data_IF_047038675420
#
_entry.id   IF_047038675420
#
_cell.length_a   1.000
_cell.length_b   1.000
_cell.length_c   1.000
_cell.angle_alpha   90.00
_cell.angle_beta   90.00
_cell.angle_gamma   90.00
#
_symmetry.space_group_name_H-M   'P 1'
#
loop_
_entity.id
_entity.type
_entity.pdbx_description
1 polymer ?
#
# COMPACT_ATOMS: atom_id res chain seq x y z
N UNK A 1 69.74 46.41 59.43
CA UNK A 1 69.27 45.49 60.38
C UNK A 1 67.43 45.42 60.37
N UNK A 2 66.78 43.59 60.07
CA UNK A 2 65.35 43.86 59.75
C UNK A 2 64.96 44.30 61.22
N UNK A 3 63.75 45.01 61.25
CA UNK A 3 62.85 45.29 62.25
C UNK A 3 62.24 44.42 62.39
N UNK A 4 62.33 43.75 63.57
CA UNK A 4 61.32 42.55 63.58
C UNK A 4 59.71 42.87 65.00
N UNK A 5 59.00 43.10 63.63
CA UNK A 5 57.81 43.63 64.63
C UNK A 5 57.40 42.77 65.54
N UNK A 6 56.82 44.16 66.96
CA UNK A 6 56.81 43.50 68.03
C UNK A 6 55.44 42.73 68.34
N UNK A 7 54.59 42.60 67.47
CA UNK A 7 53.76 41.68 67.34
C UNK A 7 54.02 40.07 66.87
N UNK A 8 54.96 40.02 66.30
CA UNK A 8 55.08 38.63 65.73
C UNK A 8 56.26 37.81 66.65
N UNK A 9 56.26 38.92 67.90
CA UNK A 9 57.85 37.97 69.22
C UNK A 9 56.63 36.77 69.56
N UNK A 10 56.95 35.83 69.77
CA UNK A 10 56.62 34.34 70.72
C UNK A 10 56.26 35.22 72.50
N UNK A 11 55.37 34.99 72.79
CA UNK A 11 55.04 35.40 74.25
C UNK A 11 55.73 34.34 75.27
N UNK A 12 56.81 34.93 76.14
CA UNK A 12 57.20 33.65 77.28
C UNK A 12 56.18 33.60 77.92
N UNK A 13 55.55 32.27 78.30
CA UNK A 13 54.74 32.31 79.63
C UNK A 13 55.20 31.82 80.95
N UNK A 14 54.73 32.08 82.15
CA UNK A 14 55.11 32.33 82.97
C UNK A 14 55.78 30.82 83.36
N UNK A 15 55.96 29.43 83.20
CA UNK A 15 56.41 28.57 82.92
C UNK A 15 57.43 28.16 81.89
N UNK A 16 57.79 29.44 81.68
CA UNK A 16 59.36 29.72 80.86
C UNK A 16 58.98 29.26 79.35
N UNK A 17 58.09 28.75 79.14
CA UNK A 17 57.88 28.35 77.27
C UNK A 17 57.28 29.34 76.70
N UNK A 18 58.41 29.43 75.77
CA UNK A 18 57.92 30.61 74.30
C UNK A 18 56.67 29.69 73.37
N UNK A 19 55.39 31.02 73.37
CA UNK A 19 54.00 30.71 72.86
C UNK A 19 54.22 31.72 71.58
N UNK A 20 53.65 30.84 70.49
CA UNK A 20 53.34 31.44 69.42
C UNK A 20 52.91 33.06 69.24
N UNK A 21 53.48 33.94 68.70
CA UNK A 21 52.07 35.21 69.12
C UNK A 21 50.74 35.07 68.55
N UNK A 22 50.01 35.27 69.06
CA UNK A 22 48.48 35.56 68.99
C UNK A 22 48.21 35.77 67.09
N UNK A 23 48.86 36.41 66.73
CA UNK A 23 48.47 37.09 65.29
C UNK A 23 48.90 35.53 64.62
N UNK A 24 50.55 34.58 64.79
CA UNK A 24 50.74 34.19 63.72
C UNK A 24 49.80 32.74 63.98
N UNK A 25 49.58 32.36 65.14
CA UNK A 25 48.51 31.22 65.66
C UNK A 25 47.24 31.65 65.27
N UNK A 26 46.76 33.09 64.91
CA UNK A 26 45.68 32.98 64.31
C UNK A 26 45.63 33.02 62.70
N UNK A 27 46.80 33.46 61.75
CA UNK A 27 47.29 33.75 60.71
C UNK A 27 47.04 31.62 60.30
N UNK A 28 48.35 31.06 60.85
CA UNK A 28 48.07 29.65 60.93
C UNK A 28 46.67 28.51 60.72
N UNK A 29 46.29 29.08 61.93
CA UNK A 29 44.80 28.90 61.68
C UNK A 29 43.76 28.56 60.24
N UNK A 30 43.83 30.17 60.12
CA UNK A 30 43.42 30.29 58.56
C UNK A 30 43.95 29.70 57.51
N UNK A 31 45.00 29.41 57.44
CA UNK A 31 46.05 29.52 56.53
C UNK A 31 45.45 27.12 56.12
N UNK A 32 45.73 26.32 58.05
CA UNK A 32 45.31 25.50 58.02
C UNK A 32 43.59 24.83 57.23
N UNK A 33 42.46 26.25 57.88
CA UNK A 33 41.29 25.88 57.23
C UNK A 33 41.00 26.07 55.71
N UNK A 34 42.10 26.58 54.84
CA UNK A 34 41.84 27.30 53.60
C UNK A 34 42.62 25.76 52.91
N UNK A 35 43.72 25.69 53.20
CA UNK A 35 44.06 24.04 52.88
C UNK A 35 43.23 22.97 53.14
N UNK A 36 42.43 22.65 54.16
CA UNK A 36 41.73 21.87 54.59
C UNK A 36 40.42 21.60 53.03
N UNK A 37 40.25 23.66 53.20
CA UNK A 37 38.87 23.75 52.48
C UNK A 37 39.32 23.04 50.64
N UNK A 38 40.61 23.63 50.40
CA UNK A 38 41.55 23.00 49.08
C UNK A 38 41.25 22.08 48.82
N UNK A 39 41.81 20.71 49.90
CA UNK A 39 41.92 19.46 49.90
C UNK A 39 40.68 18.93 49.31
N UNK A 40 39.44 19.00 50.02
CA UNK A 40 38.39 18.85 49.76
C UNK A 40 37.86 18.87 48.45
N UNK A 41 37.74 20.28 48.36
CA UNK A 41 37.23 21.18 46.37
C UNK A 41 38.52 20.17 45.39
N UNK A 42 39.79 19.53 46.17
CA UNK A 42 39.99 18.79 44.61
C UNK A 42 39.80 17.55 44.84
N UNK A 43 39.37 17.09 46.39
CA UNK A 43 38.75 15.52 46.03
C UNK A 43 37.47 15.38 45.68
N UNK A 44 36.34 16.48 45.62
CA UNK A 44 34.94 16.10 44.77
C UNK A 44 35.56 16.30 43.50
N UNK A 45 36.01 17.63 42.81
CA UNK A 45 36.56 17.44 41.38
C UNK A 45 36.88 15.98 40.67
N UNK A 46 38.23 15.52 41.91
CA UNK A 46 38.67 14.38 41.04
C UNK A 46 37.72 12.84 41.26
N UNK A 47 36.56 13.28 41.60
CA UNK A 47 35.17 12.64 42.44
C UNK A 47 34.97 12.85 40.84
N UNK A 48 34.22 13.93 40.92
CA UNK A 48 33.31 14.15 39.77
C UNK A 48 33.60 14.15 38.32
N UNK A 49 35.19 14.05 38.23
CA UNK A 49 36.30 13.61 36.88
C UNK A 49 35.79 12.31 36.18
N UNK A 50 35.96 11.60 37.56
CA UNK A 50 35.92 10.31 37.37
C UNK A 50 34.14 9.68 36.86
N UNK A 51 33.06 10.19 37.85
CA UNK A 51 31.85 10.24 37.68
C UNK A 51 31.65 10.15 36.21
N UNK A 52 32.09 11.47 35.67
CA UNK A 52 31.92 12.00 34.38
C UNK A 52 32.59 10.95 33.32
N UNK A 53 33.59 10.41 33.71
CA UNK A 53 34.46 9.20 33.01
C UNK A 53 33.79 8.53 32.56
N UNK A 54 32.92 7.59 33.75
CA UNK A 54 32.46 6.72 33.87
C UNK A 54 31.20 6.97 33.06
N UNK A 55 30.59 7.93 33.11
CA UNK A 55 29.31 8.16 32.40
C UNK A 55 29.55 7.98 30.57
N UNK A 56 30.44 8.83 30.48
CA UNK A 56 31.21 8.66 28.91
C UNK A 56 31.39 7.23 28.29
N UNK A 57 32.10 6.06 29.22
CA UNK A 57 32.91 4.88 29.04
C UNK A 57 30.88 4.13 29.13
N UNK A 58 30.07 4.29 30.10
CA UNK A 58 28.81 3.88 29.92
C UNK A 58 27.98 4.39 27.94
N UNK A 59 27.96 5.70 28.11
CA UNK A 59 27.18 5.89 27.16
C UNK A 59 28.05 5.49 25.88
N UNK A 60 29.18 5.80 25.81
CA UNK A 60 30.21 4.70 24.83
C UNK A 60 29.91 3.37 24.43
N UNK A 61 29.86 2.64 25.52
CA UNK A 61 29.17 1.48 25.28
C UNK A 61 28.13 1.13 24.84
N UNK A 62 27.15 1.40 24.60
CA UNK A 62 25.55 1.70 24.52
C UNK A 62 25.70 2.21 23.37
N UNK A 63 26.46 3.05 23.14
CA UNK A 63 26.00 3.45 21.32
C UNK A 63 26.94 2.57 20.78
N UNK A 64 27.58 1.81 21.04
CA UNK A 64 28.15 0.35 20.26
C UNK A 64 27.31 -0.57 20.30
N UNK A 65 26.67 -0.77 21.17
CA UNK A 65 26.01 -1.73 21.55
C UNK A 65 24.09 -1.67 20.67
N UNK A 66 23.66 -0.67 20.52
CA UNK A 66 22.59 -0.06 20.12
C UNK A 66 22.95 -0.31 18.47
N UNK A 67 24.07 0.91 17.86
CA UNK A 67 24.22 0.99 16.95
C UNK A 67 24.37 -0.25 16.11
N UNK A 68 25.17 -1.48 15.90
CA UNK A 68 25.12 -2.51 15.45
C UNK A 68 23.50 -3.16 14.55
N UNK A 69 22.61 -3.60 15.56
CA UNK A 69 21.11 -3.84 15.55
C UNK A 69 20.36 -3.14 14.40
N UNK A 70 20.46 -1.87 15.22
CA UNK A 70 19.44 -0.47 14.97
C UNK A 70 19.92 -0.45 13.65
N UNK A 71 21.22 -0.28 12.61
CA UNK A 71 21.61 -0.52 11.43
C UNK A 71 21.14 -1.54 10.72
N UNK A 72 21.63 -2.55 11.09
CA UNK A 72 21.27 -4.16 10.20
C UNK A 72 19.69 -4.02 10.03
N UNK A 73 18.85 -3.55 10.94
CA UNK A 73 17.52 -3.52 11.05
C UNK A 73 17.28 -2.68 9.61
N UNK A 74 17.74 -1.19 9.49
CA UNK A 74 17.46 -0.14 8.52
C UNK A 74 18.15 -0.45 7.14
N UNK A 75 19.28 -1.46 6.95
CA UNK A 75 19.87 -1.73 6.26
C UNK A 75 18.63 -2.84 5.43
N UNK A 76 18.25 -3.97 6.54
CA UNK A 76 17.38 -5.05 6.02
C UNK A 76 16.08 -4.08 5.20
N UNK A 77 15.44 -3.20 5.46
CA UNK A 77 14.52 -2.33 5.69
C UNK A 77 14.82 -1.63 4.25
N UNK A 78 15.84 -1.25 4.24
CA UNK A 78 16.34 -0.34 2.66
C UNK A 78 16.47 -1.62 1.68
N UNK A 79 17.04 -2.46 1.70
CA UNK A 79 17.00 -3.85 0.93
C UNK A 79 15.41 -4.31 0.19
N UNK A 80 14.76 -4.47 1.47
CA UNK A 80 13.43 -4.70 1.05
C UNK A 80 12.54 -3.90 0.44
N UNK A 81 12.67 -2.26 0.17
CA UNK A 81 12.28 -1.08 -0.42
C UNK A 81 12.47 -1.37 -1.84
N UNK A 82 14.12 -1.78 -2.18
CA UNK A 82 14.86 -1.71 -3.42
C UNK A 82 14.42 -2.76 -3.90
N UNK A 83 14.07 -4.04 -3.05
CA UNK A 83 13.54 -5.44 -4.24
C UNK A 83 11.54 -4.81 -4.10
N UNK A 84 10.91 -4.01 -3.87
CA UNK A 84 10.16 -4.11 -3.82
C UNK A 84 9.36 -3.06 -5.05
N UNK A 85 10.45 -1.58 -5.10
CA UNK A 85 10.42 -0.44 -6.57
C UNK A 85 10.52 -1.68 -7.28
N UNK A 86 11.80 -2.64 -7.45
CA UNK A 86 12.20 -3.47 -8.91
C UNK A 86 10.43 -4.46 -9.04
N UNK A 87 10.00 -4.83 -8.09
CA UNK A 87 9.02 -5.59 -8.69
C UNK A 87 7.52 -4.75 -8.96
N UNK A 88 7.74 -3.50 -8.56
CA UNK A 88 6.47 -2.78 -8.96
C UNK A 88 7.14 -2.17 -9.98
N UNK A 89 8.27 -2.31 -10.67
CA UNK A 89 8.95 -1.45 -12.30
C UNK A 89 8.44 -2.51 -12.91
N UNK A 90 8.81 -3.88 -12.67
CA UNK A 90 8.57 -4.96 -13.43
C UNK A 90 7.19 -5.26 -13.78
N UNK A 91 6.36 -4.93 -12.50
CA UNK A 91 4.76 -5.38 -12.57
C UNK A 91 4.34 -4.08 -13.66
N UNK A 92 4.72 -2.69 -13.45
CA UNK A 92 4.29 -1.60 -14.97
C UNK A 92 4.16 -2.16 -15.98
N UNK A 93 5.86 -2.55 -16.49
CA UNK A 93 6.00 -2.62 -17.84
C UNK A 93 4.74 -3.34 -18.42
N UNK A 94 4.81 -4.89 -17.46
CA UNK A 94 3.79 -5.71 -18.05
C UNK A 94 2.16 -5.17 -17.90
N UNK A 95 1.85 -4.19 -17.18
CA UNK A 95 0.47 -3.44 -17.11
C UNK A 95 0.31 -2.55 -18.32
N UNK A 96 1.75 -1.97 -19.11
CA UNK A 96 1.38 -1.03 -19.95
C UNK A 96 1.24 -2.05 -21.32
N UNK A 97 1.85 -3.22 -21.08
CA UNK A 97 2.04 -4.05 -22.60
C UNK A 97 0.33 -4.66 -22.47
N UNK A 98 0.06 -4.84 -21.26
CA UNK A 98 -1.47 -5.66 -21.38
C UNK A 98 -2.59 -4.37 -21.63
N UNK A 99 -2.40 -3.19 -20.95
CA UNK A 99 -3.09 -2.08 -21.37
C UNK A 99 -2.85 -1.83 -22.98
N UNK A 100 -1.62 -1.83 -23.70
CA UNK A 100 -1.86 -2.28 -25.23
C UNK A 100 -2.41 -2.94 -25.71
N UNK A 101 -2.39 -4.11 -25.51
CA UNK A 101 -3.20 -5.38 -25.96
C UNK A 101 -4.06 -5.51 -26.20
N UNK A 102 -4.77 -4.78 -24.54
CA UNK A 102 -6.73 -4.53 -24.82
C UNK A 102 -6.92 -3.68 -25.53
N UNK A 103 -5.91 -2.70 -25.85
CA UNK A 103 -6.65 -1.13 -26.68
C UNK A 103 -6.56 -2.19 -27.85
N UNK A 104 -5.50 -2.65 -28.46
CA UNK A 104 -5.55 -3.06 -29.91
C UNK A 104 -6.73 -3.82 -30.34
N UNK A 105 -7.14 -4.76 -29.36
CA UNK A 105 -7.89 -5.78 -29.51
C UNK A 105 -9.60 -4.83 -29.72
N UNK A 106 -9.79 -4.01 -28.24
CA UNK A 106 -10.75 -3.12 -28.00
C UNK A 106 -10.76 -1.86 -29.84
N UNK A 107 -10.08 -1.85 -30.40
CA UNK A 107 -10.23 -1.32 -31.58
C UNK A 107 -10.76 -1.86 -32.69
N UNK A 108 -10.36 -3.32 -32.90
CA UNK A 108 -10.88 -4.47 -34.09
C UNK A 108 -12.22 -4.96 -33.21
N UNK A 109 -12.95 -5.41 -32.21
CA UNK A 109 -13.71 -5.04 -32.01
C UNK A 109 -14.63 -3.92 -32.62
N UNK A 110 -14.22 -2.89 -32.32
CA UNK A 110 -14.97 -1.98 -33.00
C UNK A 110 -15.43 -1.35 -34.29
N UNK A 111 -14.34 -1.87 -35.14
CA UNK A 111 -13.74 -1.98 -36.40
C UNK A 111 -14.90 -3.09 -37.15
N UNK A 112 -14.93 -4.20 -36.50
CA UNK A 112 -16.17 -4.89 -36.66
C UNK A 112 -17.12 -5.08 -36.55
N UNK A 113 -17.77 -4.44 -35.73
CA UNK A 113 -18.79 -3.96 -35.19
C UNK A 113 -19.37 -2.79 -35.83
N UNK A 114 -18.37 -1.67 -36.63
CA UNK A 114 -18.78 -0.92 -37.24
C UNK A 114 -18.78 -1.36 -38.82
N UNK A 115 -18.15 -2.08 -38.86
CA UNK A 115 -18.10 -3.26 -40.44
C UNK A 115 -19.94 -3.81 -40.99
N UNK A 116 -20.19 -4.46 -39.92
CA UNK A 116 -21.55 -5.36 -39.35
C UNK A 116 -22.65 -4.11 -39.79
N UNK A 117 -22.27 -3.33 -39.16
CA UNK A 117 -23.41 -2.26 -38.95
C UNK A 117 -23.76 -1.80 -40.72
N UNK A 118 -22.56 -1.36 -41.33
CA UNK A 118 -22.65 -1.30 -43.02
C UNK A 118 -23.03 -1.88 -43.61
N UNK A 119 -23.30 -3.44 -42.98
CA UNK A 119 -23.78 -4.43 -44.06
C UNK A 119 -25.11 -4.67 -43.79
N UNK A 120 -25.68 -4.64 -42.13
CA UNK A 120 -26.83 -4.32 -42.07
C UNK A 120 -27.36 -3.39 -42.90
N UNK A 121 -27.15 -2.24 -42.73
CA UNK A 121 -27.48 -1.17 -43.30
C UNK A 121 -27.52 -1.27 -45.37
N UNK A 122 -26.57 -1.88 -45.73
CA UNK A 122 -26.60 -2.55 -47.35
C UNK A 122 -27.47 -3.38 -47.59
N UNK A 123 -27.60 -4.05 -46.87
CA UNK A 123 -28.73 -5.15 -46.87
C UNK A 123 -29.87 -4.72 -46.66
N UNK A 124 -30.01 -4.03 -45.89
CA UNK A 124 -31.79 -3.34 -45.74
C UNK A 124 -32.01 -2.77 -46.95
N UNK A 125 -31.28 -1.85 -47.32
CA UNK A 125 -30.83 -0.96 -48.70
C UNK A 125 -31.69 -1.59 -49.98
N UNK A 126 -30.71 -2.55 -50.14
CA UNK A 126 -30.88 -3.61 -51.05
C UNK A 126 -32.41 -4.35 -51.26
N UNK A 127 -33.18 -4.59 -50.02
CA UNK A 127 -34.04 -5.28 -49.67
C UNK A 127 -35.16 -3.88 -50.12
N UNK A 128 -35.15 -3.07 -49.58
CA UNK A 128 -35.87 -1.87 -50.38
C UNK A 128 -36.14 -1.53 -51.77
N UNK A 129 -34.91 -1.58 -52.37
CA UNK A 129 -34.61 -1.19 -53.69
C UNK A 129 -35.02 -2.21 -54.69
N UNK A 130 -35.00 -3.74 -54.13
CA UNK A 130 -35.74 -4.86 -54.80
C UNK A 130 -36.78 -4.74 -54.52
N UNK A 131 -37.25 -4.16 -53.15
CA UNK A 131 -38.65 -4.46 -53.33
C UNK A 131 -39.21 -3.59 -54.14
N UNK A 132 -39.32 -2.00 -54.04
CA UNK A 132 -39.37 -1.10 -55.02
C UNK A 132 -39.42 -1.49 -56.30
N UNK A 133 -38.58 -2.01 -56.80
CA UNK A 133 -38.44 -2.32 -58.50
C UNK A 133 -39.70 -3.75 -58.68
N UNK A 134 -39.78 -4.58 -57.98
CA UNK A 134 -40.37 -5.36 -58.08
C UNK A 134 -42.03 -4.94 -58.17
N UNK A 135 -42.42 -3.82 -57.18
CA UNK A 135 -43.74 -2.79 -57.09
C UNK A 135 -43.98 -2.21 -58.30
N UNK A 136 -42.95 -1.43 -58.78
CA UNK A 136 -42.94 -0.17 -60.15
C UNK A 136 -43.22 -1.33 -61.12
N UNK A 137 -42.21 -2.56 -61.12
CA UNK A 137 -42.91 -3.57 -62.50
C UNK A 137 -43.82 -4.24 -62.10
N UNK A 138 -44.72 -4.44 -61.15
CA UNK A 138 -46.24 -4.75 -61.26
C UNK A 138 -47.13 -3.79 -61.41
N UNK A 139 -46.53 -2.55 -61.04
CA UNK A 139 -47.35 -1.32 -61.51
C UNK A 139 -47.52 -1.05 -63.08
N UNK A 140 -46.25 -1.19 -63.35
CA UNK A 140 -46.33 -1.38 -64.78
C UNK A 140 -47.01 -2.23 -66.15
N UNK A 141 -46.80 -3.57 -65.46
CA UNK A 141 -47.72 -4.61 -65.93
C UNK A 141 -49.06 -4.38 -65.57
N UNK A 142 -49.56 -3.78 -64.69
CA UNK A 142 -51.11 -3.44 -64.55
C UNK A 142 -51.65 -2.68 -65.20
N UNK A 143 -50.83 -1.58 -65.79
CA UNK A 143 -50.87 0.18 -66.63
C UNK A 143 -51.11 -0.54 -67.77
N UNK A 144 -50.06 -1.52 -68.44
CA UNK A 144 -50.15 -2.23 -69.58
C UNK A 144 -51.46 -3.20 -69.79
N UNK A 145 -51.68 -3.71 -68.90
CA UNK A 145 -52.83 -5.03 -69.14
C UNK A 145 -54.30 -3.88 -68.93
N UNK A 146 -54.25 -2.76 -68.65
CA UNK A 146 -55.37 -1.44 -67.83
C UNK A 146 -55.44 -1.29 -69.49
N UNK A 147 -54.33 -0.90 -70.32
CA UNK A 147 -54.19 -0.14 -71.48
C UNK A 147 -54.90 -1.11 -72.74
N UNK A 148 -54.38 -2.53 -72.45
CA UNK A 148 -54.62 -3.37 -73.12
C UNK A 148 -56.32 -3.82 -72.85
N UNK A 149 -57.01 -3.09 -72.37
CA UNK A 149 -58.55 -3.38 -72.41
C UNK A 149 -59.47 -2.36 -71.90
N UNK A 150 -59.26 -1.46 -72.84
CA UNK A 150 -60.06 -0.25 -72.64
C UNK A 150 -61.56 0.75 -72.40
N UNK A 151 -61.82 -0.88 -73.17
CA UNK A 151 -63.64 -0.84 -72.51
C UNK A 151 -63.74 -1.53 -71.76
N UNK A 152 -63.41 -1.92 -70.06
CA UNK A 152 -63.48 -2.14 -69.30
C UNK A 152 -63.60 -1.35 -67.95
N UNK A 153 -63.18 -0.02 -68.41
CA UNK A 153 -63.72 1.08 -68.00
C UNK A 153 -64.75 1.00 -66.90
N UNK A 154 -64.83 0.57 -65.47
CA UNK A 154 -66.02 0.56 -64.35
C UNK A 154 -67.01 -0.56 -63.98
N UNK A 155 -65.80 -1.25 -63.56
CA UNK A 155 -67.15 -1.98 -61.96
C UNK A 155 -66.35 -1.75 -60.98
N UNK A 156 -68.02 -0.70 -60.12
CA UNK A 156 -66.88 -0.97 -58.63
C UNK A 156 -67.33 -2.07 -57.81
N UNK A 157 -65.99 -2.47 -57.03
CA UNK A 157 -66.04 -3.29 -55.72
C UNK A 157 -66.21 -2.54 -54.56
N UNK A 158 -67.60 -2.93 -54.23
CA UNK A 158 -67.89 -2.29 -52.99
C UNK A 158 -67.76 -3.22 -51.94
N UNK A 159 -67.40 -2.88 -50.40
CA UNK A 159 -67.63 -3.01 -49.66
C UNK A 159 -69.06 -4.39 -49.33
N UNK A 160 -68.09 -5.51 -49.12
CA UNK A 160 -69.17 -6.39 -48.08
C UNK A 160 -68.87 -6.31 -46.68
N UNK A 161 -70.07 -6.25 -45.93
CA UNK A 161 -69.63 -6.16 -44.76
C UNK A 161 -70.59 -7.34 -43.94
N UNK A 162 -69.72 -7.91 -42.84
CA UNK A 162 -70.37 -9.45 -42.02
C UNK A 162 -70.97 -9.89 -42.20
N UNK A 163 -71.28 -11.31 -41.66
CA UNK A 163 -71.88 -10.86 -40.10
C UNK A 163 -71.33 -12.05 -39.00
N UNK A 164 -71.80 -11.51 -37.92
CA UNK A 164 -71.69 -12.43 -36.65
C UNK A 164 -72.34 -13.76 -36.73
N UNK A 165 -71.09 -14.97 -35.87
CA UNK A 165 -71.84 -16.16 -35.26
C UNK A 165 -70.82 -15.84 -34.19
N UNK A 166 -71.07 -16.92 -32.90
CA UNK A 166 -70.36 -16.45 -31.52
C UNK A 166 -69.57 -17.99 -31.29
N UNK A 167 -69.00 -17.94 -30.77
CA UNK A 167 -68.04 -19.15 -29.70
C UNK A 167 -67.76 -20.48 -30.40
N UNK A 168 -67.15 -21.23 -29.76
CA UNK A 168 -66.66 -21.80 -28.23
C UNK A 168 -64.84 -22.16 -27.86
N UNK A 169 -64.71 -21.99 -26.92
CA UNK A 169 -63.04 -22.09 -26.48
C UNK A 169 -62.85 -23.14 -26.60
N UNK A 170 -61.42 -24.03 -27.09
CA UNK A 170 -60.14 -23.50 -26.29
C UNK A 170 -58.86 -23.96 -27.25
N UNK A 171 -57.59 -23.95 -26.76
CA UNK A 171 -56.56 -23.29 -26.24
C UNK A 171 -55.49 -22.92 -25.87
N UNK A 172 -54.51 -22.33 -25.32
CA UNK A 172 -52.87 -22.68 -25.10
C UNK A 172 -51.91 -22.96 -26.26
N UNK A 173 -50.91 -22.07 -26.34
CA UNK A 173 -50.21 -22.16 -25.30
C UNK A 173 -49.04 -20.97 -25.20
N UNK A 174 -48.04 -21.24 -24.15
CA UNK A 174 -47.06 -20.37 -23.55
C UNK A 174 -45.51 -20.66 -23.66
N UNK A 175 -44.41 -20.32 -23.50
CA UNK A 175 -44.58 -18.48 -22.68
C UNK A 175 -43.74 -17.64 -23.14
N UNK A 176 -43.12 -16.12 -22.02
CA UNK A 176 -42.89 -15.51 -21.69
C UNK A 176 -41.56 -14.71 -23.00
N UNK A 177 -40.60 -13.74 -22.94
CA UNK A 177 -41.57 -12.92 -22.05
C UNK A 177 -40.39 -11.24 -22.11
N UNK A 178 -40.73 -10.49 -21.00
CA UNK A 178 -39.92 -9.02 -21.13
C UNK A 178 -40.13 -8.11 -22.31
N UNK A 179 -39.98 -6.77 -22.35
CA UNK A 179 -40.11 -5.92 -20.86
C UNK A 179 -40.50 -4.57 -21.38
N UNK A 180 -40.89 -3.99 -20.50
CA UNK A 180 -41.88 -2.01 -20.81
C UNK A 180 -41.53 -1.68 -19.96
N UNK A 181 -41.27 0.02 -19.51
CA UNK A 181 -41.54 1.07 -18.45
C UNK A 181 -42.87 1.40 -18.38
N UNK A 182 -43.05 1.97 -17.33
CA UNK A 182 -43.20 2.99 -17.02
C UNK A 182 -44.02 3.30 -15.50
N UNK A 183 -43.58 4.59 -14.68
CA UNK A 183 -44.17 4.70 -13.63
C UNK A 183 -44.13 5.95 -13.50
N UNK A 184 -44.93 6.90 -12.56
CA UNK A 184 -44.71 8.92 -12.94
C UNK A 184 -43.78 9.18 -11.82
N UNK A 185 -44.27 10.84 -12.19
CA UNK A 185 -43.25 11.79 -11.44
C UNK A 185 -43.65 11.67 -9.81
N UNK A 186 -42.84 12.63 -8.79
CA UNK A 186 -43.36 13.66 -7.82
C UNK A 186 -42.12 14.47 -7.19
N UNK A 187 -41.91 15.83 -7.98
CA UNK A 187 -41.87 16.95 -7.12
C UNK A 187 -40.23 17.20 -6.77
N UNK A 188 -39.34 17.74 -6.80
CA UNK A 188 -38.44 18.70 -6.19
C UNK A 188 -38.97 19.41 -5.13
N UNK A 189 -38.04 20.06 -3.82
CA UNK A 189 -37.39 21.34 -3.81
C UNK A 189 -36.69 21.52 -2.41
N UNK A 190 -35.42 21.88 -2.27
CA UNK A 190 -34.89 23.33 -1.68
C UNK A 190 -34.43 23.19 -0.05
N UNK A 191 -33.41 23.87 -0.09
CA UNK A 191 -32.83 24.21 1.04
C UNK A 191 -31.74 23.12 1.47
N UNK A 192 -30.04 23.29 2.28
CA UNK A 192 -29.52 24.54 1.96
C UNK A 192 -28.15 24.78 2.77
N UNK A 193 -27.16 25.65 2.40
CA UNK A 193 -25.96 26.19 3.33
C UNK A 193 -24.90 25.88 3.56
N UNK A 194 -23.94 26.74 3.05
CA UNK A 194 -22.50 26.58 4.12
C UNK A 194 -21.74 25.46 4.40
N UNK A 195 -20.56 25.42 4.75
CA UNK A 195 -19.32 26.01 4.76
C UNK A 195 -18.07 25.29 5.42
N UNK A 196 -16.89 25.89 4.97
CA UNK A 196 -15.63 25.08 5.33
C UNK A 196 -15.32 23.95 5.78
N UNK A 197 -14.41 23.01 5.77
CA UNK A 197 -13.08 23.56 6.78
C UNK A 197 -12.15 22.68 7.45
N UNK A 198 -10.93 22.62 7.26
CA UNK A 198 -9.86 22.00 7.90
C UNK A 198 -9.76 20.50 8.10
N UNK A 199 -8.98 20.12 7.50
CA UNK A 199 -7.50 19.88 8.46
C UNK A 199 -7.86 18.86 9.97
N UNK A 200 -7.67 17.94 10.16
CA UNK A 200 -6.99 16.83 11.02
C UNK A 200 -6.95 15.99 11.37
N UNK A 201 -6.15 14.60 11.58
CA UNK A 201 -4.97 14.62 12.27
C UNK A 201 -4.17 13.68 13.34
N UNK A 202 -3.75 13.03 13.62
CA UNK A 202 -2.53 11.77 13.85
C UNK A 202 -3.31 10.33 14.05
N UNK A 203 -3.03 9.69 14.97
CA UNK A 203 -2.86 7.91 14.83
C UNK A 203 -2.64 7.44 16.18
N UNK A 204 -2.49 6.15 16.08
CA UNK A 204 -3.48 5.20 17.04
C UNK A 204 -3.67 4.64 18.16
N UNK A 205 -4.80 4.64 18.80
CA UNK A 205 -5.07 3.45 19.94
C UNK A 205 -3.95 2.84 19.73
N UNK A 206 -3.60 2.65 21.45
CA UNK A 206 -2.76 1.01 21.61
C UNK A 206 -4.04 0.09 22.10
N UNK A 207 -3.69 -1.28 22.38
CA UNK A 207 -4.35 -2.19 23.08
C UNK A 207 -3.71 -3.25 23.81
N UNK A 208 -3.86 -3.09 25.41
CA UNK A 208 -3.13 -3.58 26.23
C UNK A 208 -4.25 -4.86 26.61
N UNK A 209 -4.04 -5.82 27.00
CA UNK A 209 -4.63 -7.44 26.98
C UNK A 209 -4.00 -8.24 27.50
N UNK A 210 -3.26 -8.74 28.83
CA UNK A 210 -2.68 -9.37 29.39
C UNK A 210 -3.91 -10.87 30.04
N UNK A 211 -3.79 -12.27 29.05
CA UNK A 211 -4.76 -12.77 29.84
C UNK A 211 -3.58 -14.55 29.88
N UNK A 212 -3.20 -15.32 31.21
CA UNK A 212 -2.54 -16.04 30.92
C UNK A 212 -3.56 -17.15 31.28
N UNK A 213 -2.91 -18.55 30.43
CA UNK A 213 -2.54 -19.95 30.75
C UNK A 213 -2.10 -20.29 29.93
N UNK A 214 -1.43 -21.72 31.20
CA UNK A 214 -0.07 -22.79 31.46
C UNK A 214 -0.66 -24.02 30.02
N UNK A 215 0.73 -24.32 29.54
CA UNK A 215 0.51 -25.70 29.04
C UNK A 215 2.68 -25.45 28.88
N UNK A 216 3.02 -26.59 28.76
CA UNK A 216 4.37 -27.06 29.02
C UNK A 216 5.26 -26.79 27.74
N UNK A 217 6.83 -26.72 27.59
CA UNK A 217 7.58 -27.05 26.54
C UNK A 217 7.87 -28.39 26.43
N UNK A 218 7.97 -28.76 25.37
CA UNK A 218 8.63 -30.15 25.25
C UNK A 218 10.67 -29.96 24.55
N UNK A 219 11.33 -30.48 25.30
CA UNK A 219 12.91 -30.04 24.55
C UNK A 219 13.45 -31.70 24.88
N UNK A 220 13.88 -32.24 23.60
CA UNK A 220 14.82 -32.98 23.53
C UNK A 220 16.13 -32.63 22.86
N UNK A 221 17.38 -32.50 23.13
CA UNK A 221 18.48 -32.36 22.05
C UNK A 221 19.43 -32.99 22.11
N UNK A 222 20.06 -33.31 21.07
CA UNK A 222 21.66 -33.73 20.93
C UNK A 222 21.88 -34.00 18.99
N UNK A 223 22.53 -33.23 18.48
CA UNK A 223 23.60 -31.93 19.12
C UNK A 223 24.71 -32.68 18.12
N UNK A 224 25.85 -31.65 17.93
CA UNK A 224 26.96 -30.69 17.65
C UNK A 224 27.22 -31.36 16.15
N UNK A 225 28.80 -30.50 16.34
CA UNK A 225 29.62 -31.04 14.93
C UNK A 225 28.83 -30.60 13.59
N UNK A 226 29.52 -29.25 12.96
CA UNK A 226 30.86 -28.93 12.73
C UNK A 226 31.51 -29.85 11.77
N UNK A 227 31.82 -29.76 10.72
CA UNK A 227 32.59 -30.79 9.63
C UNK A 227 33.67 -30.32 8.36
N UNK A 228 33.92 -29.07 7.73
CA UNK A 228 34.07 -28.44 6.83
C UNK A 228 35.00 -29.53 5.69
N UNK A 229 34.88 -29.33 4.60
CA UNK A 229 35.96 -30.10 4.07
C UNK A 229 35.86 -29.64 2.60
N UNK A 230 36.29 -29.01 1.56
CA UNK A 230 36.49 -29.05 0.16
C UNK A 230 36.80 -30.09 -0.16
N UNK A 231 36.96 -31.07 -1.37
CA UNK A 231 37.44 -31.49 -2.44
C UNK A 231 36.50 -32.22 -3.42
N UNK A 232 35.97 -33.02 -4.64
CA UNK A 232 36.91 -32.46 -5.53
C UNK A 232 37.43 -33.59 -6.52
N UNK A 233 36.85 -33.26 -8.07
CA UNK A 233 36.62 -34.23 -8.88
C UNK A 233 35.74 -35.62 -8.84
N UNK A 234 35.43 -36.18 -10.10
CA UNK A 234 34.55 -37.07 -10.39
C UNK A 234 33.59 -36.92 -10.06
N UNK A 235 32.33 -37.15 -11.85
CA UNK A 235 33.21 -37.44 -12.70
C UNK A 235 32.71 -38.26 -12.99
N UNK A 236 31.25 -39.32 -12.98
CA UNK A 236 31.03 -40.51 -14.16
C UNK A 236 29.90 -40.61 -14.61
N UNK A 237 29.84 -40.40 -15.96
CA UNK A 237 28.56 -40.65 -16.50
C UNK A 237 28.34 -41.96 -17.18
N UNK A 238 27.12 -42.41 -16.97
CA UNK A 238 26.77 -43.69 -17.72
C UNK A 238 27.19 -44.99 -16.64
N UNK A 239 26.33 -45.89 -16.37
CA UNK A 239 25.29 -46.61 -17.98
C UNK A 239 24.42 -47.71 -17.43
N UNK A 240 23.58 -48.05 -17.99
CA UNK A 240 22.38 -49.27 -17.94
C UNK A 240 21.28 -48.76 -16.93
N UNK A 241 19.93 -48.23 -18.02
CA UNK A 241 19.00 -49.05 -17.94
C UNK A 241 18.64 -50.22 -18.15
N UNK A 242 18.94 -51.58 -17.56
CA UNK A 242 17.96 -52.71 -18.03
C UNK A 242 17.01 -53.30 -17.76
N UNK A 243 16.15 -53.55 -18.91
CA UNK A 243 14.24 -53.66 -19.26
C UNK A 243 14.34 -54.59 -19.04
N UNK A 244 14.58 -55.72 -18.32
CA UNK A 244 13.88 -56.98 -18.42
C UNK A 244 12.86 -57.36 -18.19
N UNK A 245 11.56 -57.61 -18.44
CA UNK A 245 10.20 -56.74 -17.80
C UNK A 245 8.71 -57.18 -18.25
N UNK A 246 9.11 -58.03 -19.11
CA UNK A 246 7.58 -58.75 -19.87
C UNK A 246 6.99 -58.23 -20.88
N UNK A 247 6.61 -58.48 -21.51
CA UNK A 247 4.95 -59.06 -22.63
C UNK A 247 5.84 -60.35 -23.85
#
# INVERSE_FOLDING_TARGET
MMASDPKLKAEIGPDGIAREAPVIAYTEKIIAEEQLQLRKYIEENYTKIRDVEKEFGNLTMEMKLTAGPKKAAMEHLRKKIEVATEKIHVAKLKEEEARKAFEAASKVVKDEEALKQTLCEDLNRLVQESSNTQYARLEELKRRLEALNPNRSSTSIQQVQEPETKSVVESSPAPNGNQTQTHPEKQENNQGKEEGGREHGQRPATAEGESKTKKKPQNQGRGRGIGIMNKGRGGWTGAGFDVDGRN
#
